data_IF_755578275084
#
_entry.id   IF_755578275084
#
_cell.length_a   1.000
_cell.length_b   1.000
_cell.length_c   1.000
_cell.angle_alpha   90.00
_cell.angle_beta   90.00
_cell.angle_gamma   90.00
#
_symmetry.space_group_name_H-M   'P 1'
#
loop_
_entity.id
_entity.type
_entity.pdbx_description
1 polymer ?
#
# COMPACT_ATOMS: atom_id res chain seq x y z
N UNK A 1 0.21 -20.03 7.08
CA UNK A 1 -0.01 -18.46 7.65
C UNK A 1 -0.02 -17.72 6.38
N UNK A 2 0.17 -17.04 5.10
CA UNK A 2 -0.22 -16.11 4.32
C UNK A 2 -1.75 -16.66 4.16
N UNK A 3 -2.29 -17.86 3.96
CA UNK A 3 -3.66 -18.13 3.49
C UNK A 3 -4.31 -18.07 5.07
N UNK A 4 -4.43 -18.67 6.13
CA UNK A 4 -4.89 -18.24 7.66
C UNK A 4 -4.90 -16.83 8.00
N UNK A 5 -4.28 -16.23 7.45
CA UNK A 5 -4.29 -14.79 7.91
C UNK A 5 -5.71 -14.07 6.84
N UNK A 6 -5.08 -14.34 5.24
CA UNK A 6 -5.96 -13.63 4.68
C UNK A 6 -7.80 -14.65 5.12
N UNK A 7 -7.92 -15.80 5.43
CA UNK A 7 -8.96 -16.62 5.82
C UNK A 7 -9.59 -15.62 6.95
N UNK A 8 -8.45 -15.44 8.17
CA UNK A 8 -9.41 -14.32 8.97
C UNK A 8 -9.77 -12.75 8.72
N UNK A 9 -8.88 -12.50 7.64
CA UNK A 9 -9.62 -11.14 7.35
C UNK A 9 -10.66 -11.05 6.46
N UNK A 10 -11.20 -12.09 5.89
CA UNK A 10 -12.35 -12.38 4.95
C UNK A 10 -13.59 -12.78 5.77
N UNK A 11 -13.23 -13.16 6.90
CA UNK A 11 -14.18 -13.97 8.05
C UNK A 11 -15.09 -12.45 8.97
N UNK A 12 -14.43 -11.53 8.73
CA UNK A 12 -14.98 -10.12 9.41
C UNK A 12 -16.37 -9.96 8.56
N UNK A 13 -17.39 -9.52 9.17
CA UNK A 13 -18.72 -9.40 8.79
C UNK A 13 -18.77 -8.22 8.11
N UNK A 14 -18.57 -7.90 7.17
CA UNK A 14 -18.91 -6.94 6.01
C UNK A 14 -19.94 -6.67 5.11
N UNK A 15 -20.70 -5.65 5.07
CA UNK A 15 -21.39 -5.40 4.30
C UNK A 15 -21.71 -4.15 3.73
N UNK A 16 -21.44 -4.35 2.10
CA UNK A 16 -20.58 -3.24 1.26
C UNK A 16 -21.44 -2.31 1.39
N UNK A 17 -22.92 -2.11 1.83
CA UNK A 17 -24.07 -1.16 1.91
C UNK A 17 -23.85 -0.29 3.21
N UNK A 18 -23.94 -1.23 3.78
CA UNK A 18 -23.56 -0.58 5.61
C UNK A 18 -21.98 0.08 5.76
N UNK A 19 -20.95 -0.20 5.11
CA UNK A 19 -19.67 -0.38 5.83
C UNK A 19 -19.23 0.82 5.47
N UNK A 20 -18.55 2.11 6.03
CA UNK A 20 -18.52 3.03 5.23
C UNK A 20 -17.00 4.02 5.58
N UNK A 21 -15.95 4.50 5.01
CA UNK A 21 -15.35 5.71 5.80
C UNK A 21 -16.41 7.10 5.88
N UNK A 22 -15.59 7.35 7.17
CA UNK A 22 -15.79 9.21 7.26
C UNK A 22 -14.86 9.99 7.49
N UNK A 23 -14.85 11.41 7.64
CA UNK A 23 -14.09 11.90 7.77
C UNK A 23 -13.86 11.76 9.88
N UNK A 24 -12.65 12.30 9.78
CA UNK A 24 -12.29 12.21 11.78
C UNK A 24 -11.56 13.40 11.82
N UNK A 25 -11.67 13.89 12.52
CA UNK A 25 -10.28 15.43 12.63
C UNK A 25 -9.12 14.63 13.54
N UNK A 26 -9.07 13.72 13.75
CA UNK A 26 -8.00 12.93 14.15
C UNK A 26 -6.78 11.86 13.77
N UNK A 27 -7.89 10.82 12.85
CA UNK A 27 -7.56 9.68 12.15
C UNK A 27 -7.58 10.03 10.90
N UNK A 28 -8.18 11.11 10.62
CA UNK A 28 -8.14 11.25 9.00
C UNK A 28 -9.42 10.83 8.67
N UNK A 29 -9.52 9.39 8.41
CA UNK A 29 -10.74 8.71 8.30
C UNK A 29 -10.88 7.60 9.58
N UNK A 30 -12.38 7.26 9.74
CA UNK A 30 -12.54 6.29 10.14
C UNK A 30 -13.81 5.00 10.01
N UNK A 31 -14.09 3.77 10.21
CA UNK A 31 -14.86 3.02 9.50
C UNK A 31 -16.04 3.46 10.62
N UNK A 32 -17.06 3.47 9.80
CA UNK A 32 -18.75 3.75 10.41
C UNK A 32 -19.79 2.39 9.32
N UNK A 33 -20.75 2.26 10.05
CA UNK A 33 -21.98 1.45 10.00
C UNK A 33 -23.34 2.26 9.97
N UNK A 34 -23.69 1.91 8.77
CA UNK A 34 -24.88 2.93 8.57
C UNK A 34 -26.16 2.00 8.92
N UNK A 35 -26.74 2.77 10.30
CA UNK A 35 -27.58 2.37 10.75
C UNK A 35 -29.04 2.60 10.14
N UNK A 36 -29.41 3.65 9.70
CA UNK A 36 -30.74 4.31 9.14
C UNK A 36 -30.06 5.22 7.81
N UNK A 37 -31.37 5.50 7.00
CA UNK A 37 -31.18 5.93 5.92
C UNK A 37 -32.46 7.10 5.65
N UNK A 38 -32.50 8.60 5.73
CA UNK A 38 -33.83 9.10 5.38
C UNK A 38 -33.43 10.44 4.04
N UNK A 39 -34.38 10.31 3.23
CA UNK A 39 -33.38 10.89 2.16
C UNK A 39 -31.96 11.01 1.86
N UNK A 40 -32.04 12.28 1.67
CA UNK A 40 -29.72 12.42 1.59
C UNK A 40 -29.20 12.49 2.84
N UNK A 41 -29.59 11.87 4.13
CA UNK A 41 -28.98 11.93 4.79
C UNK A 41 -28.85 10.57 5.67
N UNK A 42 -27.59 10.02 6.21
CA UNK A 42 -27.44 8.55 6.72
C UNK A 42 -27.21 8.88 8.30
N UNK A 43 -27.71 7.92 9.16
CA UNK A 43 -27.34 7.76 10.16
C UNK A 43 -26.34 6.74 10.44
N UNK A 44 -24.98 6.91 11.06
CA UNK A 44 -23.97 6.29 10.95
C UNK A 44 -23.77 5.91 12.46
N UNK A 45 -23.20 4.37 12.79
CA UNK A 45 -22.29 4.54 14.56
C UNK A 45 -20.63 4.72 13.87
N UNK A 46 -19.55 4.87 14.20
CA UNK A 46 -18.53 5.11 13.54
C UNK A 46 -17.69 4.43 15.09
N UNK A 47 -16.56 3.92 14.36
CA UNK A 47 -15.63 2.80 15.03
C UNK A 47 -15.44 2.86 16.18
N UNK A 48 -15.48 4.45 17.02
CA UNK A 48 -15.15 5.29 17.98
C UNK A 48 -16.20 5.01 18.69
N UNK A 49 -17.53 4.46 18.39
CA UNK A 49 -18.94 4.34 19.73
C UNK A 49 -19.53 5.31 19.09
N UNK A 50 -19.33 6.36 18.46
CA UNK A 50 -20.08 8.06 18.11
C UNK A 50 -21.63 7.98 16.99
N UNK A 51 -22.64 7.81 17.51
CA UNK A 51 -23.28 8.36 16.68
C UNK A 51 -23.75 9.50 16.11
N UNK A 52 -23.56 9.71 14.52
CA UNK A 52 -23.48 10.90 13.80
C UNK A 52 -24.70 10.55 12.48
N UNK A 53 -25.82 11.76 12.50
CA UNK A 53 -26.02 11.82 11.26
C UNK A 53 -25.55 13.25 10.35
N UNK A 54 -24.70 12.48 9.13
CA UNK A 54 -24.59 13.11 7.92
C UNK A 54 -24.99 13.64 6.95
N UNK A 55 -24.16 13.66 5.71
CA UNK A 55 -24.92 13.86 4.53
C UNK A 55 -24.68 12.40 3.41
N UNK A 56 -25.12 11.68 2.73
CA UNK A 56 -24.66 10.61 2.22
C UNK A 56 -23.80 10.52 1.06
N UNK A 57 -23.25 11.42 0.69
CA UNK A 57 -21.68 12.11 0.10
C UNK A 57 -20.77 12.39 0.70
N UNK A 58 -20.76 12.37 2.01
CA UNK A 58 -20.03 12.86 3.22
C UNK A 58 -19.03 11.39 3.47
N UNK A 59 -19.82 9.99 2.98
CA UNK A 59 -19.48 9.28 2.96
C UNK A 59 -18.55 8.30 2.05
N UNK A 60 -17.18 7.87 2.09
CA UNK A 60 -16.59 7.09 1.10
C UNK A 60 -17.33 5.57 1.63
N UNK A 61 -17.29 5.08 0.53
CA UNK A 61 -17.02 3.39 0.17
C UNK A 61 -16.21 2.65 0.84
N UNK A 62 -16.37 1.72 1.45
CA UNK A 62 -15.49 0.44 1.93
C UNK A 62 -15.11 -0.37 0.86
N UNK A 63 -13.69 -0.95 0.86
CA UNK A 63 -13.46 -1.90 -0.26
C UNK A 63 -13.56 -3.28 0.81
N UNK A 64 -14.12 -4.94 0.10
CA UNK A 64 -14.39 -5.93 0.99
C UNK A 64 -13.23 -6.35 1.52
N UNK A 65 -13.10 -6.93 2.65
CA UNK A 65 -11.91 -7.63 3.50
C UNK A 65 -11.12 -8.36 2.25
N UNK A 66 -11.54 -8.80 1.34
CA UNK A 66 -10.44 -9.47 0.22
C UNK A 66 -9.56 -8.22 0.28
N UNK A 67 -9.66 -7.33 -0.24
CA UNK A 67 -8.53 -6.20 -0.26
C UNK A 67 -7.92 -5.90 0.92
N UNK A 68 -7.66 -6.45 1.53
CA UNK A 68 -7.03 -5.95 3.00
C UNK A 68 -5.83 -6.24 2.77
N UNK A 69 -4.69 -5.24 3.08
CA UNK A 69 -3.49 -4.92 2.86
C UNK A 69 -2.74 -5.50 1.27
N UNK A 70 -3.90 -5.15 0.26
CA UNK A 70 -3.59 -5.35 -1.11
C UNK A 70 -2.09 -4.83 -1.57
N UNK A 71 -1.37 -5.54 -2.78
CA UNK A 71 -0.22 -4.86 -3.02
C UNK A 71 0.05 -3.92 -3.77
N UNK A 72 -1.01 -4.15 -4.70
CA UNK A 72 -1.01 -2.43 -5.32
C UNK A 72 -2.64 -2.10 -5.68
N UNK A 73 -2.54 -0.58 -4.81
CA UNK A 73 -3.85 -0.20 -4.79
C UNK A 73 -4.63 -0.02 -5.88
N UNK A 74 -4.07 0.20 -7.23
CA UNK A 74 -4.54 0.14 -8.56
C UNK A 74 -5.84 -0.82 -8.43
N UNK A 75 -5.81 -1.67 -8.17
CA UNK A 75 -6.80 -3.13 -8.05
C UNK A 75 -7.90 -2.76 -7.14
N UNK A 76 -8.12 -1.95 -5.89
CA UNK A 76 -8.85 -1.62 -5.04
C UNK A 76 -10.26 -1.26 -5.72
N UNK A 77 -11.47 -1.85 -5.63
CA UNK A 77 -12.82 -1.52 -6.50
C UNK A 77 -13.17 0.32 -6.11
N UNK A 78 -12.78 0.63 -4.76
CA UNK A 78 -13.13 1.50 -4.18
C UNK A 78 -11.69 2.78 -4.01
N UNK A 79 -11.42 3.35 -5.19
CA UNK A 79 -9.86 4.25 -5.35
C UNK A 79 -10.40 5.53 -4.69
N UNK A 80 -10.67 5.41 -3.35
CA UNK A 80 -10.98 6.98 -2.34
C UNK A 80 -9.62 6.97 -1.28
N UNK A 81 -9.72 8.47 -0.96
CA UNK A 81 -8.40 8.75 -0.06
C UNK A 81 -8.56 7.96 1.34
N UNK A 82 -9.99 7.28 1.95
CA UNK A 82 -9.84 6.61 2.69
C UNK A 82 -9.44 5.19 2.86
N UNK A 83 -9.63 4.81 1.51
CA UNK A 83 -9.41 3.46 1.29
C UNK A 83 -7.73 3.23 0.73
N UNK A 84 -7.06 4.38 0.08
CA UNK A 84 -5.96 4.38 -0.04
C UNK A 84 -4.80 4.61 1.86
N UNK A 85 -5.69 5.07 2.31
CA UNK A 85 -5.23 5.11 3.85
C UNK A 85 -5.03 3.90 4.64
N UNK A 86 -6.28 3.52 4.25
CA UNK A 86 -6.44 2.28 5.36
C UNK A 86 -5.59 1.18 5.32
N UNK A 87 -5.22 1.05 3.46
CA UNK A 87 -4.44 -0.08 3.00
C UNK A 87 -2.90 -0.06 3.54
N UNK A 88 -2.72 1.61 3.19
CA UNK A 88 -1.20 1.75 4.22
C UNK A 88 -0.45 1.35 5.40
N UNK A 89 -1.77 1.67 5.93
CA UNK A 89 -1.58 1.66 7.72
C UNK A 89 -1.31 0.17 7.87
N UNK A 90 -2.82 -0.41 7.67
CA UNK A 90 -2.47 -1.81 7.49
C UNK A 90 -1.42 -2.04 7.02
N UNK A 91 -1.21 -2.19 6.20
CA UNK A 91 0.64 -2.83 5.80
C UNK A 91 1.20 -2.34 6.30
N UNK A 92 1.55 -1.16 7.07
CA UNK A 92 2.63 -0.51 8.02
C UNK A 92 2.37 -1.12 9.43
N UNK A 93 1.31 -1.54 10.14
CA UNK A 93 1.33 -2.08 11.17
C UNK A 93 2.07 -3.82 10.96
N UNK A 94 1.70 -4.12 9.97
CA UNK A 94 2.23 -5.62 9.77
C UNK A 94 3.94 -5.65 8.84
N UNK A 95 4.53 -4.29 9.29
CA UNK A 95 6.10 -3.73 8.78
C UNK A 95 6.30 -4.56 6.78
N UNK A 96 4.91 -4.15 6.69
CA UNK A 96 5.14 -4.30 4.87
C UNK A 96 5.03 -2.58 4.25
N UNK A 97 6.47 -2.21 4.65
CA UNK A 97 6.37 -0.76 3.88
C UNK A 97 6.30 -0.40 2.86
N UNK A 98 6.38 -1.49 1.85
CA UNK A 98 6.08 -1.13 0.33
C UNK A 98 5.14 -1.53 -0.15
N UNK A 99 4.58 -0.57 -1.00
CA UNK A 99 2.92 -0.67 -1.27
C UNK A 99 3.21 0.03 -3.05
N UNK A 100 2.85 -1.00 -3.96
CA UNK A 100 2.52 0.05 -5.16
C UNK A 100 0.97 0.84 -4.89
N UNK A 101 1.00 1.66 -6.14
CA UNK A 101 -0.13 2.61 -6.66
C UNK A 101 -0.15 2.62 -8.16
N UNK A 102 -0.53 1.91 -9.02
CA UNK A 102 -0.16 1.59 -10.46
C UNK A 102 1.17 1.88 -10.43
N UNK A 103 1.52 3.17 -10.87
CA UNK A 103 3.16 3.57 -11.45
C UNK A 103 3.99 4.05 -10.28
N UNK A 104 3.55 3.77 -8.88
CA UNK A 104 4.06 4.61 -7.77
C UNK A 104 4.69 3.06 -7.04
N UNK A 105 5.72 3.35 -6.30
CA UNK A 105 6.02 2.24 -5.34
C UNK A 105 5.92 3.64 -3.82
N UNK A 106 5.29 3.33 -3.09
CA UNK A 106 4.72 4.04 -1.66
C UNK A 106 5.86 3.20 -0.82
N UNK A 107 6.87 4.12 -0.07
CA UNK A 107 7.62 3.70 0.87
C UNK A 107 7.13 4.15 2.16
N UNK A 108 6.92 3.56 3.32
CA UNK A 108 6.59 4.32 4.66
C UNK A 108 7.87 3.96 5.47
N UNK A 109 8.45 4.97 5.94
CA UNK A 109 9.93 5.08 7.11
C UNK A 109 9.42 4.08 8.15
N UNK A 110 9.94 2.74 7.96
CA UNK A 110 9.77 2.01 9.44
C UNK A 110 10.26 2.14 10.53
N UNK A 111 11.07 3.11 10.77
CA UNK A 111 11.55 3.43 11.90
C UNK A 111 12.72 2.60 12.97
N UNK A 112 12.84 1.26 12.06
CA UNK A 112 13.52 0.46 12.35
C UNK A 112 14.37 -0.23 11.32
N UNK A 113 15.54 -1.20 11.41
CA UNK A 113 16.11 -2.29 10.55
C UNK A 113 15.58 -3.06 10.10
N UNK A 114 14.70 -3.55 8.96
CA UNK A 114 14.18 -4.76 8.36
C UNK A 114 15.29 -5.46 7.72
N UNK A 115 15.40 -7.14 7.94
CA UNK A 115 15.77 -7.65 7.07
C UNK A 115 15.41 -8.29 5.61
N UNK A 116 14.87 -7.06 4.82
CA UNK A 116 14.79 -6.92 3.70
C UNK A 116 15.64 -6.50 2.21
N UNK A 117 17.07 -6.01 2.94
CA UNK A 117 18.18 -5.51 1.96
C UNK A 117 19.45 -6.40 2.17
N UNK A 118 19.39 -7.91 2.43
CA UNK A 118 20.20 -8.20 2.49
C UNK A 118 20.33 -9.09 0.88
N UNK A 119 21.88 -9.33 0.47
CA UNK A 119 22.74 -9.91 -0.81
C UNK A 119 21.15 -11.33 -1.44
N UNK A 120 20.63 -11.93 -0.51
CA UNK A 120 19.97 -13.18 -0.65
C UNK A 120 18.38 -12.36 -1.30
N UNK A 121 18.12 -11.36 -0.63
CA UNK A 121 16.99 -10.63 -1.17
C UNK A 121 17.15 -10.30 -2.55
N UNK A 122 18.53 -9.40 -2.71
CA UNK A 122 19.02 -9.03 -4.13
C UNK A 122 18.56 -9.76 -5.10
N UNK A 123 19.26 -10.94 -5.06
CA UNK A 123 19.01 -12.14 -5.80
C UNK A 123 17.34 -12.87 -5.88
N UNK A 124 16.54 -12.89 -4.97
CA UNK A 124 15.40 -13.36 -5.21
C UNK A 124 14.59 -11.97 -6.70
N UNK A 125 15.07 -10.81 -6.45
CA UNK A 125 13.83 -9.94 -6.95
C UNK A 125 14.92 -9.70 -8.14
N UNK A 126 16.49 -10.02 -8.76
CA UNK A 126 17.16 -10.34 -9.80
C UNK A 126 15.80 -11.00 -10.99
N UNK A 127 15.87 -10.07 -12.05
CA UNK A 127 14.97 -11.03 -13.52
C UNK A 127 13.43 -11.36 -12.81
N UNK A 128 12.69 -10.79 -11.80
CA UNK A 128 11.63 -11.29 -11.76
C UNK A 128 10.74 -9.86 -12.03
N UNK A 129 9.33 -10.78 -12.35
CA UNK A 129 8.44 -9.75 -12.89
C UNK A 129 7.79 -9.01 -11.67
N UNK A 130 7.26 -7.61 -11.77
CA UNK A 130 6.54 -7.09 -10.90
C UNK A 130 5.49 -7.59 -9.91
N UNK A 131 4.80 -8.54 -10.96
CA UNK A 131 3.66 -9.04 -10.18
C UNK A 131 4.19 -10.86 -9.81
N UNK A 132 5.18 -11.14 -9.85
CA UNK A 132 5.67 -12.13 -9.32
C UNK A 132 6.17 -12.23 -8.09
N UNK A 133 6.82 -11.22 -7.53
CA UNK A 133 7.33 -10.80 -6.24
C UNK A 133 6.46 -9.90 -5.48
N UNK A 134 6.68 -9.35 -4.00
CA UNK A 134 5.45 -8.46 -3.83
C UNK A 134 6.15 -7.43 -3.66
N UNK A 135 5.43 -6.14 -3.14
CA UNK A 135 6.13 -4.52 -3.18
C UNK A 135 7.21 -4.80 -2.54
N UNK A 136 8.45 -4.12 -3.43
CA UNK A 136 9.84 -3.86 -2.55
C UNK A 136 10.58 -2.69 -3.69
N UNK A 137 11.39 -2.13 -3.17
CA UNK A 137 12.28 -1.40 -4.25
C UNK A 137 13.20 -1.77 -5.07
N UNK A 138 13.90 -3.04 -4.61
CA UNK A 138 14.50 -3.55 -5.84
C UNK A 138 13.95 -4.53 -6.95
N UNK A 139 12.12 -4.72 -7.03
CA UNK A 139 11.82 -5.18 -7.81
C UNK A 139 11.57 -4.00 -9.00
N UNK A 140 11.28 -2.44 -8.58
CA UNK A 140 11.44 -0.93 -9.48
C UNK A 140 13.15 -1.04 -9.88
N UNK A 141 14.20 -1.26 -9.05
CA UNK A 141 15.48 -0.89 -9.32
C UNK A 141 15.71 -2.38 -10.88
N UNK A 142 15.40 -3.75 -10.11
CA UNK A 142 15.31 -4.49 -11.33
C UNK A 142 14.62 -4.25 -12.63
N UNK A 143 13.47 -3.69 -12.41
CA UNK A 143 12.60 -3.54 -13.74
C UNK A 143 13.08 -2.10 -14.44
N UNK A 144 14.10 -1.05 -14.11
CA UNK A 144 14.63 0.20 -14.50
C UNK A 144 15.79 -0.55 -15.11
N UNK A 145 16.76 -1.85 -14.89
CA UNK A 145 17.71 -1.98 -15.48
C UNK A 145 17.40 -3.15 -16.32
N UNK A 146 16.39 -3.72 -15.85
CA UNK A 146 15.75 -4.73 -17.56
C UNK A 146 15.51 -3.79 -19.05
N UNK A 147 14.96 -3.27 -18.46
CA UNK A 147 14.31 -1.76 -19.05
C UNK A 147 15.11 -1.40 -20.04
N UNK A 148 16.02 -0.54 -19.45
CA UNK A 148 17.63 0.08 -19.73
C UNK A 148 18.20 -0.84 -20.94
N UNK A 149 18.57 -2.64 -20.71
CA UNK A 149 19.02 -3.29 -20.82
C UNK A 149 18.14 -3.50 -22.07
N UNK A 150 16.84 -3.78 -22.28
CA UNK A 150 16.34 -4.21 -23.44
C UNK A 150 16.00 -3.29 -24.52
N UNK A 151 15.20 -2.05 -24.40
CA UNK A 151 14.52 -0.75 -24.66
C UNK A 151 16.18 0.07 -25.55
N UNK A 152 17.01 -0.36 -24.81
CA UNK A 152 18.44 0.57 -24.77
C UNK A 152 18.28 2.23 -24.38
N UNK A 153 17.41 2.42 -23.69
CA UNK A 153 16.87 3.83 -23.41
C UNK A 153 17.40 4.29 -21.62
N UNK A 154 17.88 5.59 -21.58
CA UNK A 154 18.35 5.35 -20.71
C UNK A 154 16.93 5.97 -19.63
N UNK A 155 17.04 5.21 -18.12
CA UNK A 155 16.06 5.52 -17.70
C UNK A 155 16.46 6.12 -16.04
N UNK A 156 14.88 6.52 -15.80
CA UNK A 156 15.67 7.16 -14.10
C UNK A 156 14.54 7.26 -13.08
N UNK A 157 14.94 6.83 -11.90
CA UNK A 157 14.27 6.88 -10.61
C UNK A 157 14.44 7.82 -9.78
N UNK A 158 12.87 8.51 -9.70
CA UNK A 158 12.83 9.96 -8.95
C UNK A 158 11.99 9.36 -7.23
N UNK A 159 12.62 9.92 -6.53
CA UNK A 159 12.60 9.35 -5.43
C UNK A 159 12.26 10.65 -4.21
N UNK A 160 10.79 10.95 -4.35
CA UNK A 160 10.53 11.98 -3.57
C UNK A 160 9.35 11.98 -1.90
N UNK A 161 9.41 12.84 -1.22
CA UNK A 161 9.08 12.82 -0.01
C UNK A 161 9.32 13.89 0.86
N UNK A 162 9.15 14.22 1.69
CA UNK A 162 9.22 15.35 2.76
C UNK A 162 10.57 15.24 3.44
N UNK A 163 11.29 16.03 4.28
CA UNK A 163 12.39 15.51 5.11
C UNK A 163 12.32 14.33 6.18
N UNK A 164 13.15 13.64 6.41
CA UNK A 164 13.22 12.67 7.12
C UNK A 164 12.04 11.30 6.45
N UNK A 165 11.53 11.40 5.73
CA UNK A 165 11.08 10.26 5.11
C UNK A 165 11.61 9.04 4.56
N UNK A 166 12.93 9.42 4.30
CA UNK A 166 13.62 8.00 3.95
C UNK A 166 14.18 8.21 2.46
N UNK A 167 14.30 9.19 1.73
CA UNK A 167 14.80 9.59 0.43
C UNK A 167 16.33 9.13 0.20
N UNK A 168 17.06 9.64 1.31
CA UNK A 168 18.51 8.99 1.10
C UNK A 168 18.44 7.64 1.68
N UNK A 169 17.92 6.99 2.32
CA UNK A 169 18.04 5.22 2.56
C UNK A 169 17.75 4.33 1.22
N UNK A 170 16.63 5.29 0.40
CA UNK A 170 15.98 4.14 -0.66
C UNK A 170 16.94 4.45 -1.73
N UNK A 171 17.84 5.75 -2.01
CA UNK A 171 18.76 5.83 -2.71
C UNK A 171 19.71 5.40 -2.84
N UNK A 172 20.10 5.22 -1.47
CA UNK A 172 21.68 4.34 -0.94
C UNK A 172 21.36 2.55 -1.40
N UNK A 173 19.96 2.35 -1.25
CA UNK A 173 19.68 0.91 -1.25
C UNK A 173 19.38 0.80 -3.05
N UNK A 174 18.81 1.64 -3.82
CA UNK A 174 18.79 1.85 -5.22
C UNK A 174 20.42 1.34 -5.80
N UNK A 175 21.46 2.29 -5.82
CA UNK A 175 22.65 2.35 -6.30
C UNK A 175 23.45 0.99 -5.97
N UNK A 176 23.05 0.49 -4.25
CA UNK A 176 23.66 -0.61 -3.96
C UNK A 176 23.21 -1.91 -5.11
N UNK A 177 21.59 -2.18 -5.26
CA UNK A 177 20.97 -3.02 -5.98
C UNK A 177 22.21 -3.02 -7.03
N UNK A 178 22.22 -1.57 -8.00
CA UNK A 178 22.88 -1.63 -8.95
C UNK A 178 24.15 -2.31 -9.04
N UNK A 179 24.92 -1.94 -8.39
CA UNK A 179 26.16 -2.44 -8.38
C UNK A 179 26.07 -3.73 -8.05
N UNK A 180 25.39 -4.66 -7.31
CA UNK A 180 25.42 -6.15 -7.36
C UNK A 180 24.98 -6.72 -8.83
N UNK A 181 24.19 -6.60 -9.02
CA UNK A 181 23.42 -6.77 -10.29
C UNK A 181 24.62 -6.53 -11.51
N UNK A 182 25.23 -5.30 -11.55
CA UNK A 182 25.91 -4.85 -12.49
C UNK A 182 27.79 -6.34 -11.81
N UNK A 183 28.24 -5.96 -10.68
CA UNK A 183 28.69 -7.14 -10.68
C UNK A 183 28.86 -8.41 -10.75
N UNK A 184 27.17 -9.04 -10.50
CA UNK A 184 27.37 -10.57 -10.94
C UNK A 184 26.93 -11.04 -12.44
N UNK A 185 26.68 -10.19 -13.38
CA UNK A 185 26.45 -10.05 -14.62
C UNK A 185 28.39 -9.80 -15.80
N UNK A 186 29.07 -10.27 -14.88
CA UNK A 186 30.37 -10.15 -15.49
C UNK A 186 30.62 -11.58 -16.06
#
# INVERSE_FOLDING_TARGET
MKEEVLLAATTKKFDSKKNVWVADPEEGFVAAEIKSSKGDNITIVTSKGNEKTIKKDEAQQMNPPKFEKTEDMANLTFLNDASVLHNLRQRYFSMMIYTYSGLFCVVINPYKRLPIYSESVCQMYMGRRRNEMPPHLFAVSDEAYRNMKNDHENQSMLITGESGAGKTENTKKVISYFAMVGATQR
#
